data_IF_001776875847
#
_entry.id   IF_001776875847
#
_cell.length_a   1.000
_cell.length_b   1.000
_cell.length_c   1.000
_cell.angle_alpha   90.00
_cell.angle_beta   90.00
_cell.angle_gamma   90.00
#
_symmetry.space_group_name_H-M   'P 1'
#
loop_
_entity.id
_entity.type
_entity.pdbx_description
1 polymer ?
#
# COMPACT_ATOMS: atom_id res chain seq x y z
N UNK A 1 -42.98 -13.97 57.14
CA UNK A 1 -41.95 -13.96 56.74
C UNK A 1 -41.55 -14.47 55.40
N UNK A 2 -41.17 -13.75 54.00
CA UNK A 2 -41.05 -14.56 53.02
C UNK A 2 -39.06 -14.35 52.70
N UNK A 3 -39.05 -15.45 52.53
CA UNK A 3 -37.50 -14.86 52.00
C UNK A 3 -37.38 -14.87 50.36
N UNK A 4 -36.78 -13.79 49.63
CA UNK A 4 -36.39 -14.14 48.32
C UNK A 4 -35.38 -14.90 48.11
N UNK A 5 -35.26 -15.60 47.16
CA UNK A 5 -33.55 -16.42 46.68
C UNK A 5 -32.42 -15.01 45.66
N UNK A 6 -31.59 -15.09 45.76
CA UNK A 6 -30.18 -14.19 45.55
C UNK A 6 -30.23 -14.92 43.85
N UNK A 7 -30.61 -13.79 42.86
CA UNK A 7 -29.84 -14.26 41.89
C UNK A 7 -27.99 -14.02 41.89
N UNK A 8 -27.42 -14.74 41.60
CA UNK A 8 -26.03 -15.11 41.53
C UNK A 8 -25.82 -14.75 40.14
N UNK A 9 -25.44 -12.97 39.83
CA UNK A 9 -24.81 -12.52 38.59
C UNK A 9 -23.23 -13.01 38.80
N UNK A 10 -23.65 -13.68 37.54
CA UNK A 10 -21.67 -14.28 37.47
C UNK A 10 -21.19 -12.93 36.18
N UNK A 11 -20.48 -12.19 36.68
CA UNK A 11 -19.87 -11.34 35.99
C UNK A 11 -18.91 -11.97 35.55
N UNK A 12 -18.88 -12.05 33.69
CA UNK A 12 -17.86 -12.49 32.66
C UNK A 12 -16.63 -11.38 32.87
N UNK A 13 -15.61 -11.49 33.24
CA UNK A 13 -14.32 -10.56 33.47
C UNK A 13 -14.21 -11.06 31.63
N UNK A 14 -14.51 -10.18 30.84
CA UNK A 14 -13.48 -9.59 29.78
C UNK A 14 -12.30 -9.78 30.14
N UNK A 15 -11.45 -10.23 29.91
CA UNK A 15 -9.71 -9.68 29.89
C UNK A 15 -9.92 -9.42 29.25
N UNK A 16 -9.41 -7.68 29.33
CA UNK A 16 -8.31 -6.71 28.55
C UNK A 16 -6.98 -7.69 28.66
N UNK A 17 -6.73 -7.49 27.36
CA UNK A 17 -5.30 -7.80 27.23
C UNK A 17 -4.45 -6.67 27.31
N UNK A 18 -3.61 -6.70 28.77
CA UNK A 18 -2.76 -5.48 28.24
C UNK A 18 -2.07 -5.44 27.78
N UNK A 19 -2.06 -5.11 26.46
CA UNK A 19 -0.99 -4.63 25.82
C UNK A 19 0.03 -3.72 26.58
N UNK A 20 1.27 -3.66 26.34
CA UNK A 20 2.04 -2.53 27.39
C UNK A 20 1.70 -1.02 26.72
N UNK A 21 1.33 -0.44 27.97
CA UNK A 21 0.59 0.63 26.77
C UNK A 21 1.94 2.01 26.36
N UNK A 22 2.53 1.53 26.60
CA UNK A 22 4.04 2.45 27.06
C UNK A 22 4.70 2.09 25.45
N UNK A 23 4.59 1.04 24.90
CA UNK A 23 5.18 0.93 23.51
C UNK A 23 4.47 0.87 22.30
N UNK A 24 2.90 0.46 22.28
CA UNK A 24 1.46 0.99 21.29
C UNK A 24 1.97 2.70 21.36
N UNK A 25 1.88 3.49 22.85
CA UNK A 25 1.94 5.04 22.99
C UNK A 25 3.10 5.45 22.22
N UNK A 26 4.07 4.89 22.21
CA UNK A 26 5.10 5.75 21.77
C UNK A 26 5.74 5.56 20.12
N UNK A 27 5.10 3.96 19.58
CA UNK A 27 4.88 4.71 17.67
C UNK A 27 3.80 4.99 17.80
N UNK A 28 2.94 5.14 18.36
CA UNK A 28 1.98 6.71 18.05
C UNK A 28 2.58 7.72 17.54
N UNK A 29 3.80 8.20 18.57
CA UNK A 29 4.22 9.47 18.47
C UNK A 29 5.46 9.52 17.77
N UNK A 30 5.90 8.21 17.12
CA UNK A 30 7.55 8.64 16.43
C UNK A 30 7.00 9.21 14.93
N UNK A 31 7.53 9.98 14.44
CA UNK A 31 7.25 10.87 13.08
C UNK A 31 8.66 10.72 12.67
N UNK A 32 8.88 9.78 11.61
CA UNK A 32 10.14 9.62 10.52
C UNK A 32 10.46 10.91 9.76
N UNK A 33 9.48 11.31 9.36
CA UNK A 33 9.63 12.70 8.67
C UNK A 33 9.98 13.79 9.36
N UNK A 34 9.40 13.85 10.55
CA UNK A 34 9.95 15.17 11.84
C UNK A 34 11.42 15.08 11.98
N UNK A 35 11.49 13.29 12.28
CA UNK A 35 13.52 13.29 12.41
C UNK A 35 14.28 13.86 10.96
N UNK A 36 13.96 13.74 9.80
CA UNK A 36 14.63 13.53 9.09
C UNK A 36 14.62 15.35 8.75
N UNK A 37 13.42 15.99 9.14
CA UNK A 37 13.13 17.25 8.74
C UNK A 37 13.92 18.18 10.07
N UNK A 38 14.44 17.40 10.97
CA UNK A 38 15.17 18.53 12.04
C UNK A 38 16.50 18.51 11.67
N UNK A 39 17.10 16.72 11.35
CA UNK A 39 18.40 16.43 11.22
C UNK A 39 18.82 17.12 9.52
N UNK A 40 17.94 17.35 9.38
CA UNK A 40 18.35 17.75 7.38
C UNK A 40 17.69 19.15 7.03
N UNK A 41 17.94 20.30 7.28
CA UNK A 41 17.30 20.97 7.13
C UNK A 41 17.44 21.55 6.15
N UNK A 42 18.28 21.09 4.89
CA UNK A 42 18.74 21.78 3.44
C UNK A 42 17.13 21.15 3.04
N UNK A 43 17.30 19.35 2.81
CA UNK A 43 16.55 18.81 2.31
C UNK A 43 14.70 19.36 2.78
N UNK A 44 14.61 20.11 3.72
CA UNK A 44 13.34 20.50 4.62
C UNK A 44 12.87 22.01 3.74
N UNK A 45 13.78 22.49 3.45
CA UNK A 45 13.76 23.88 2.77
C UNK A 45 13.73 23.64 0.96
N UNK A 46 14.24 22.45 0.89
CA UNK A 46 13.85 21.91 -0.83
C UNK A 46 12.33 21.47 -1.08
N UNK A 47 12.11 20.40 0.18
CA UNK A 47 10.30 20.19 -0.02
C UNK A 47 9.58 21.81 0.22
N UNK A 48 9.53 22.34 1.13
CA UNK A 48 8.95 23.26 1.38
C UNK A 48 8.75 23.73 -0.05
N UNK A 49 9.71 24.20 -0.70
CA UNK A 49 10.20 25.41 -1.58
C UNK A 49 8.97 24.81 -3.09
N UNK A 50 9.53 23.05 -3.23
CA UNK A 50 8.80 22.09 -4.01
C UNK A 50 7.15 21.72 -4.04
N UNK A 51 6.83 22.10 -2.82
CA UNK A 51 5.50 21.62 -2.18
C UNK A 51 4.57 22.27 -3.60
N UNK A 52 4.52 23.97 -3.85
CA UNK A 52 3.32 24.86 -4.45
C UNK A 52 3.87 23.84 -6.02
N UNK A 53 4.91 23.69 -6.35
CA UNK A 53 5.30 22.81 -7.86
C UNK A 53 4.39 21.66 -8.41
N UNK A 54 4.26 21.02 -7.03
CA UNK A 54 4.05 19.46 -6.78
C UNK A 54 2.97 19.56 -7.38
N UNK A 55 1.66 20.53 -6.05
CA UNK A 55 0.60 20.39 -6.03
C UNK A 55 -0.30 20.52 -7.45
N UNK A 56 0.11 22.34 -8.22
CA UNK A 56 -0.21 22.56 -9.42
C UNK A 56 -0.07 21.44 -10.26
N UNK A 57 1.25 20.64 -10.46
CA UNK A 57 1.34 19.70 -11.46
C UNK A 57 0.42 17.99 -11.36
N UNK A 58 0.36 18.08 -9.80
CA UNK A 58 -1.01 16.77 -9.83
C UNK A 58 -2.18 17.21 -10.06
N UNK A 59 -2.60 18.28 -10.12
CA UNK A 59 -3.92 19.03 -10.20
C UNK A 59 -4.15 18.68 -11.84
N UNK A 60 -2.87 19.51 -12.47
CA UNK A 60 -2.87 19.21 -14.07
C UNK A 60 -3.05 17.92 -14.61
N UNK A 61 -2.08 16.73 -14.04
CA UNK A 61 -2.13 15.66 -14.05
C UNK A 61 -3.36 14.51 -13.91
N UNK A 62 -4.14 15.21 -12.88
CA UNK A 62 -5.55 14.76 -12.76
C UNK A 62 -6.33 14.85 -13.75
N UNK A 63 -6.46 15.97 -13.65
CA UNK A 63 -7.42 16.52 -15.26
C UNK A 63 -7.30 15.48 -16.62
N UNK A 64 -6.15 15.70 -16.54
CA UNK A 64 -5.42 14.99 -18.01
C UNK A 64 -5.77 13.43 -17.88
N UNK A 65 -5.14 12.79 -16.97
CA UNK A 65 -5.81 11.12 -16.57
C UNK A 65 -7.27 11.27 -16.64
N UNK A 66 -7.79 11.47 -15.92
CA UNK A 66 -9.19 11.74 -16.34
C UNK A 66 -10.30 12.01 -17.52
N UNK A 67 -9.11 13.05 -18.71
CA UNK A 67 -9.69 13.04 -19.33
C UNK A 67 -9.08 11.52 -20.64
N UNK A 68 -8.36 11.16 -19.85
CA UNK A 68 -7.69 9.85 -20.77
C UNK A 68 -6.83 9.87 -21.13
N UNK A 69 -6.11 11.09 -20.54
CA UNK A 69 -4.72 10.95 -21.63
C UNK A 69 -3.24 9.91 -20.57
N UNK A 70 -2.64 9.35 -21.27
CA UNK A 70 -1.81 8.74 -20.73
C UNK A 70 -0.44 9.61 -19.92
N UNK A 71 -0.30 9.72 -18.79
CA UNK A 71 0.70 10.20 -17.66
C UNK A 71 1.50 9.80 -16.84
N UNK A 72 0.99 8.26 -17.04
CA UNK A 72 2.22 7.60 -16.08
C UNK A 72 3.20 7.88 -15.95
N UNK A 73 4.17 7.90 -17.15
CA UNK A 73 5.66 8.41 -16.98
C UNK A 73 5.83 9.85 -16.10
N UNK A 74 4.92 10.77 -16.51
CA UNK A 74 5.31 11.47 -15.53
C UNK A 74 4.59 11.47 -14.18
N UNK A 75 3.85 10.87 -13.92
CA UNK A 75 3.39 10.38 -12.29
C UNK A 75 4.42 9.97 -11.85
N UNK A 76 4.91 8.92 -12.55
CA UNK A 76 6.34 8.31 -12.35
C UNK A 76 7.26 8.51 -11.50
N UNK A 77 7.10 9.73 -12.13
CA UNK A 77 8.41 10.95 -11.77
C UNK A 77 8.20 11.69 -10.55
N UNK A 78 7.07 12.25 -10.38
CA UNK A 78 6.47 13.16 -9.58
C UNK A 78 6.42 12.07 -8.07
N UNK A 79 6.04 10.92 -8.33
CA UNK A 79 6.07 10.04 -7.09
C UNK A 79 7.92 9.66 -6.90
N UNK A 80 8.42 9.97 -7.47
CA UNK A 80 10.36 9.56 -6.92
C UNK A 80 10.41 10.43 -6.33
N UNK A 81 10.32 12.02 -7.03
CA UNK A 81 10.51 13.09 -6.58
C UNK A 81 10.11 13.32 -5.24
N UNK A 82 8.50 12.83 -4.72
CA UNK A 82 7.93 12.89 -3.23
C UNK A 82 8.51 12.16 -2.50
N UNK A 83 8.87 10.86 -2.99
CA UNK A 83 9.62 9.81 -1.94
C UNK A 83 10.85 10.81 -1.54
N UNK A 84 11.86 11.26 -2.39
CA UNK A 84 13.42 11.59 -2.16
C UNK A 84 12.87 12.96 -1.15
N UNK A 85 12.09 13.87 -1.40
CA UNK A 85 11.72 14.86 -0.32
C UNK A 85 11.61 14.25 1.39
N UNK A 86 10.58 13.24 1.12
CA UNK A 86 9.82 13.03 2.02
C UNK A 86 10.34 11.93 2.89
N UNK A 87 11.26 11.20 2.18
CA UNK A 87 12.27 10.01 2.99
C UNK A 87 13.79 9.88 2.84
N UNK A 88 14.45 10.94 2.32
CA UNK A 88 16.05 11.17 2.27
C UNK A 88 16.35 12.10 2.69
N UNK A 89 17.79 12.81 2.72
CA UNK A 89 18.40 13.39 2.94
C UNK A 89 19.28 13.91 1.84
N UNK A 90 19.45 13.06 0.82
CA UNK A 90 20.13 13.57 -0.60
C UNK A 90 19.33 14.38 -1.29
N UNK A 91 19.50 15.86 -1.09
CA UNK A 91 20.00 16.98 -1.84
C UNK A 91 19.66 16.79 -2.94
N UNK A 92 21.20 16.78 -3.50
CA UNK A 92 21.63 16.62 -4.83
C UNK A 92 20.79 15.50 -5.67
N UNK A 93 20.06 14.57 -5.08
CA UNK A 93 19.32 13.76 -6.00
C UNK A 93 17.91 14.10 -5.98
N UNK A 94 17.29 14.53 -5.12
CA UNK A 94 16.43 15.16 -5.10
C UNK A 94 16.44 16.53 -6.08
N UNK A 95 17.06 17.12 -6.00
CA UNK A 95 17.22 18.71 -7.03
C UNK A 95 17.54 17.99 -8.90
N UNK A 96 18.67 16.88 -9.24
CA UNK A 96 18.37 16.23 -10.19
C UNK A 96 17.04 15.72 -10.66
N UNK A 97 16.34 14.80 -9.68
CA UNK A 97 14.98 14.64 -10.05
C UNK A 97 13.69 15.49 -10.15
N UNK A 98 14.04 16.36 -9.61
CA UNK A 98 13.66 18.21 -10.00
C UNK A 98 13.39 18.93 -11.39
N UNK A 99 14.61 18.68 -11.78
CA UNK A 99 15.05 19.12 -12.41
C UNK A 99 14.84 18.10 -14.38
N UNK A 100 14.96 16.50 -13.83
CA UNK A 100 14.19 15.79 -14.91
C UNK A 100 12.61 16.20 -14.82
N UNK A 101 12.22 16.44 -13.45
CA UNK A 101 10.52 16.46 -13.63
C UNK A 101 10.14 17.61 -14.40
N UNK A 102 11.00 18.81 -14.39
CA UNK A 102 10.84 19.89 -15.09
C UNK A 102 10.89 19.76 -16.53
N UNK A 103 12.35 19.44 -16.98
CA UNK A 103 12.24 18.52 -18.50
C UNK A 103 10.80 17.92 -18.96
N UNK A 104 10.52 16.92 -18.15
CA UNK A 104 9.17 15.87 -19.11
C UNK A 104 8.05 16.82 -18.69
N UNK A 105 7.88 17.75 -17.82
CA UNK A 105 6.47 18.77 -17.83
C UNK A 105 6.45 19.41 -18.87
N UNK A 106 7.88 19.81 -19.46
CA UNK A 106 7.73 20.43 -20.61
C UNK A 106 7.60 20.00 -22.03
N UNK A 107 8.02 18.59 -22.09
CA UNK A 107 8.36 18.05 -23.24
C UNK A 107 6.70 17.75 -23.91
N UNK A 108 6.54 18.04 -25.02
CA UNK A 108 5.09 17.91 -26.14
C UNK A 108 5.12 15.67 -25.93
N UNK A 109 6.29 15.38 -25.77
CA UNK A 109 5.73 13.67 -25.67
C UNK A 109 6.31 13.19 -24.25
N UNK A 110 5.60 12.62 -23.46
CA UNK A 110 6.73 11.32 -22.78
C UNK A 110 6.33 10.04 -23.43
N UNK A 111 7.07 9.22 -22.49
CA UNK A 111 7.13 7.93 -23.08
C UNK A 111 6.28 7.30 -22.25
N UNK A 112 5.50 6.41 -22.67
CA UNK A 112 4.63 5.61 -21.97
C UNK A 112 5.59 4.69 -20.79
N UNK A 113 4.25 4.51 -19.40
CA UNK A 113 5.52 3.72 -18.39
C UNK A 113 5.42 2.37 -18.87
N UNK A 114 4.39 2.48 -19.90
CA UNK A 114 4.60 0.45 -20.62
C UNK A 114 5.73 0.37 -21.41
N UNK A 115 6.61 1.40 -21.84
CA UNK A 115 8.07 1.23 -22.81
C UNK A 115 9.09 0.66 -21.52
N UNK A 116 9.48 -0.49 -22.23
CA UNK A 116 11.08 -0.90 -21.51
C UNK A 116 12.33 -0.05 -21.98
N UNK A 117 13.13 -0.04 -20.60
CA UNK A 117 14.25 0.76 -20.58
C UNK A 117 15.60 0.01 -20.96
N UNK A 118 16.88 0.36 -20.77
CA UNK A 118 18.15 -0.39 -21.54
C UNK A 118 18.31 -1.94 -20.32
N UNK A 119 18.09 -1.18 -19.13
CA UNK A 119 18.28 -2.72 -18.30
C UNK A 119 16.91 -3.65 -18.19
N UNK A 120 15.97 -3.32 -19.15
CA UNK A 120 14.75 -3.86 -19.47
C UNK A 120 13.70 -3.90 -17.76
N UNK A 121 14.06 -3.12 -17.23
CA UNK A 121 12.76 -2.62 -16.38
C UNK A 121 11.86 -1.93 -17.21
N UNK A 122 10.87 -1.43 -16.92
CA UNK A 122 9.43 -0.69 -17.36
C UNK A 122 9.81 0.82 -16.57
N UNK A 123 8.87 1.77 -16.66
CA UNK A 123 8.89 3.18 -16.04
C UNK A 123 10.17 4.01 -16.11
N UNK A 124 10.48 4.17 -17.40
CA UNK A 124 11.51 5.01 -18.02
C UNK A 124 11.32 6.21 -17.42
N UNK A 125 11.11 6.81 -16.80
CA UNK A 125 10.89 8.09 -15.56
C UNK A 125 11.14 7.96 -15.02
N UNK A 126 11.60 6.74 -13.95
CA UNK A 126 11.87 6.76 -11.94
C UNK A 126 13.32 6.07 -12.78
N UNK A 127 14.23 6.60 -11.77
CA UNK A 127 15.49 6.58 -12.03
C UNK A 127 16.39 5.16 -10.58
N UNK A 128 15.37 5.41 -9.42
CA UNK A 128 15.45 4.57 -8.55
C UNK A 128 15.24 3.08 -8.61
N UNK A 129 16.16 2.13 -8.03
CA UNK A 129 15.80 0.57 -8.43
C UNK A 129 14.45 0.39 -8.43
N UNK A 130 14.31 0.65 -7.09
CA UNK A 130 12.99 0.24 -6.32
C UNK A 130 11.90 0.69 -6.97
N UNK A 131 11.51 1.75 -7.24
CA UNK A 131 10.76 2.22 -8.61
C UNK A 131 10.95 1.43 -9.50
N UNK A 132 11.69 1.11 -10.48
CA UNK A 132 11.91 0.42 -11.90
C UNK A 132 11.37 -0.56 -11.24
N UNK A 133 11.48 -1.41 -10.13
CA UNK A 133 11.34 -3.29 -9.56
C UNK A 133 9.91 -2.81 -9.56
N UNK A 134 9.04 -2.13 -9.07
CA UNK A 134 7.47 -1.82 -8.89
C UNK A 134 6.65 -1.29 -9.91
N UNK A 135 7.78 -0.70 -11.16
CA UNK A 135 6.81 -0.40 -12.43
C UNK A 135 7.30 -1.69 -12.92
N UNK A 136 7.94 -2.52 -13.25
CA UNK A 136 8.34 -3.59 -13.75
C UNK A 136 7.40 -4.56 -13.29
N UNK A 137 7.11 -4.96 -12.20
CA UNK A 137 6.75 -6.09 -11.70
C UNK A 137 5.44 -6.89 -11.96
N UNK A 138 4.25 -6.22 -12.56
CA UNK A 138 2.85 -6.83 -13.20
C UNK A 138 3.30 -7.36 -14.45
N UNK A 139 4.25 -6.44 -15.16
CA UNK A 139 4.68 -6.83 -16.25
C UNK A 139 5.23 -8.12 -16.77
N UNK A 140 6.02 -8.47 -15.71
CA UNK A 140 7.03 -9.86 -15.36
C UNK A 140 6.02 -10.70 -15.38
N UNK A 141 5.02 -10.53 -13.87
CA UNK A 141 3.82 -11.49 -13.50
C UNK A 141 3.00 -12.05 -15.00
N UNK A 142 2.66 -11.08 -15.85
CA UNK A 142 2.29 -11.50 -16.87
C UNK A 142 2.34 -12.90 -17.61
N UNK A 143 3.56 -12.36 -17.78
CA UNK A 143 4.51 -13.76 -18.51
C UNK A 143 4.41 -13.80 -20.00
N UNK A 144 4.06 -12.41 -20.45
CA UNK A 144 4.45 -12.36 -22.00
C UNK A 144 5.92 -12.42 -22.40
N UNK A 145 5.99 -12.57 -23.70
CA UNK A 145 7.37 -12.16 -23.61
C UNK A 145 8.05 -10.68 -23.53
N UNK A 146 9.33 -10.65 -23.20
CA UNK A 146 9.89 -9.02 -22.61
C UNK A 146 10.63 -8.93 -24.03
N UNK A 147 10.67 -7.96 -24.82
CA UNK A 147 12.01 -7.76 -25.62
C UNK A 147 12.93 -7.10 -25.42
N UNK A 148 13.01 -6.72 -23.83
CA UNK A 148 14.51 -6.66 -23.58
C UNK A 148 14.81 -7.45 -22.35
N UNK A 149 15.72 -7.94 -21.98
CA UNK A 149 16.45 -9.07 -20.59
C UNK A 149 16.04 -7.99 -19.86
N UNK A 150 15.53 -8.25 -18.45
CA UNK A 150 15.31 -7.69 -17.38
C UNK A 150 16.66 -8.03 -16.36
N UNK A 151 18.07 -7.31 -16.82
CA UNK A 151 18.96 -6.96 -16.39
C UNK A 151 18.72 -6.57 -14.79
N UNK A 152 17.93 -5.20 -14.44
CA UNK A 152 17.20 -5.14 -13.42
C UNK A 152 17.49 -6.22 -12.39
N UNK A 153 16.85 -7.49 -12.48
CA UNK A 153 16.86 -8.21 -11.39
C UNK A 153 18.18 -8.77 -10.90
N UNK A 154 19.21 -8.80 -12.07
CA UNK A 154 20.52 -9.35 -11.11
C UNK A 154 21.33 -8.84 -10.29
N UNK A 155 20.60 -7.28 -9.71
CA UNK A 155 21.17 -6.65 -8.50
C UNK A 155 21.19 -8.08 -7.26
N UNK A 156 19.47 -8.54 -7.17
CA UNK A 156 19.07 -9.29 -6.14
C UNK A 156 18.73 -11.14 -6.62
N UNK A 157 19.15 -11.62 -8.13
CA UNK A 157 19.56 -12.78 -8.55
C UNK A 157 20.42 -13.74 -7.81
N UNK A 158 20.98 -13.30 -6.58
CA UNK A 158 22.01 -14.31 -5.72
C UNK A 158 22.15 -14.20 -4.17
N UNK A 159 21.66 -15.46 -3.42
CA UNK A 159 20.79 -15.40 -2.39
C UNK A 159 21.68 -14.46 -0.98
N UNK A 160 22.85 -14.50 -1.20
CA UNK A 160 23.69 -13.44 -0.14
C UNK A 160 23.33 -11.99 -0.46
N UNK A 161 23.27 -11.48 -1.68
CA UNK A 161 22.58 -10.05 -1.49
C UNK A 161 21.40 -9.95 -2.13
N UNK A 162 20.39 -10.92 -1.98
CA UNK A 162 19.15 -11.17 -1.74
C UNK A 162 18.54 -10.61 0.00
N UNK A 163 19.74 -11.53 0.45
CA UNK A 163 19.16 -11.46 1.77
C UNK A 163 19.89 -10.15 2.68
N UNK A 164 21.07 -9.94 2.31
CA UNK A 164 21.70 -8.77 2.70
C UNK A 164 20.87 -7.11 2.11
N UNK A 165 20.13 -7.38 1.15
CA UNK A 165 19.35 -6.46 0.64
C UNK A 165 17.97 -6.03 1.84
N UNK A 166 17.52 -7.40 1.34
CA UNK A 166 15.78 -7.51 2.41
C UNK A 166 16.65 -7.21 4.22
N UNK A 167 17.18 -7.65 4.41
CA UNK A 167 17.45 -7.74 6.36
C UNK A 167 17.87 -6.14 6.09
N UNK A 168 18.87 -5.43 5.10
CA UNK A 168 19.22 -3.93 5.56
C UNK A 168 17.65 -2.84 5.20
N UNK A 169 16.59 -3.28 4.93
CA UNK A 169 15.01 -2.75 4.65
C UNK A 169 14.69 -2.58 6.04
N UNK A 170 14.95 -3.90 7.05
CA UNK A 170 13.97 -3.83 8.14
C UNK A 170 14.49 -2.79 9.11
N UNK A 171 15.72 -1.91 8.58
CA UNK A 171 16.09 -1.29 9.90
C UNK A 171 16.47 0.34 9.38
N UNK A 172 16.03 1.20 9.79
CA UNK A 172 16.53 2.51 9.77
C UNK A 172 16.64 3.29 10.74
N UNK A 173 17.94 4.33 10.76
CA UNK A 173 18.82 5.12 11.33
C UNK A 173 18.94 6.11 10.73
N UNK A 174 17.81 7.15 10.97
CA UNK A 174 17.65 8.53 9.69
C UNK A 174 18.47 9.22 10.20
N UNK A 175 18.87 9.82 11.78
CA UNK A 175 20.02 10.48 12.17
C UNK A 175 21.69 10.24 11.18
N UNK A 176 21.75 8.83 11.12
CA UNK A 176 22.74 8.78 10.70
C UNK A 176 22.83 8.42 9.14
N UNK A 177 21.83 7.92 8.72
CA UNK A 177 21.71 7.33 7.29
C UNK A 177 21.29 8.16 6.39
N UNK A 178 20.34 9.27 6.58
CA UNK A 178 20.02 10.22 6.33
C UNK A 178 18.74 9.45 5.08
N UNK A 179 18.44 8.05 5.32
CA UNK A 179 17.45 7.12 4.26
C UNK A 179 16.63 6.50 5.50
N UNK A 180 15.28 7.35 4.90
CA UNK A 180 14.07 6.56 5.51
C UNK A 180 13.50 5.13 4.85
N UNK A 181 14.28 3.89 5.03
CA UNK A 181 13.84 2.64 3.98
C UNK A 181 12.66 2.13 3.96
N UNK A 182 11.64 2.99 4.70
CA UNK A 182 10.39 2.03 4.99
C UNK A 182 9.51 2.22 3.70
N UNK A 183 9.34 2.90 2.61
CA UNK A 183 9.22 2.80 1.27
C UNK A 183 9.40 2.24 0.74
N UNK A 184 10.84 1.97 0.86
CA UNK A 184 11.70 0.97 -0.66
C UNK A 184 11.56 -0.40 0.50
N UNK A 185 10.97 -0.73 1.51
CA UNK A 185 10.89 -1.93 1.95
C UNK A 185 9.58 -2.19 1.22
N UNK A 186 8.70 -1.79 1.55
CA UNK A 186 6.89 -1.53 0.97
C UNK A 186 7.62 -2.55 -0.53
N UNK A 187 7.58 -1.43 -1.07
CA UNK A 187 8.06 -1.85 -2.86
C UNK A 187 8.58 -3.10 -2.87
N UNK A 188 9.72 -3.28 -2.33
CA UNK A 188 11.01 -4.07 -2.51
C UNK A 188 9.64 -5.46 -2.15
N UNK A 189 9.90 -5.65 -0.65
CA UNK A 189 9.16 -6.95 -0.31
C UNK A 189 7.71 -7.14 -1.07
N UNK A 190 7.10 -6.68 -1.86
CA UNK A 190 5.96 -6.79 -2.16
C UNK A 190 6.05 -7.23 -3.62
N UNK A 191 7.05 -6.90 -4.08
CA UNK A 191 7.38 -7.16 -5.47
C UNK A 191 8.37 -8.59 -5.70
N UNK A 192 9.35 -8.65 -4.76
CA UNK A 192 10.04 -10.01 -4.80
C UNK A 192 9.33 -10.94 -4.23
N UNK A 193 8.58 -10.92 -3.10
CA UNK A 193 7.80 -11.84 -2.75
C UNK A 193 6.92 -12.50 -3.91
N UNK A 194 6.24 -11.63 -4.52
CA UNK A 194 5.22 -12.19 -6.16
C UNK A 194 6.48 -12.72 -7.10
N UNK A 195 7.35 -11.93 -7.34
CA UNK A 195 8.18 -12.80 -8.12
C UNK A 195 9.31 -13.99 -8.22
N UNK A 196 9.42 -14.02 -6.68
CA UNK A 196 10.22 -15.37 -6.52
C UNK A 196 9.19 -16.79 -6.02
N UNK A 197 8.17 -16.14 -4.86
CA UNK A 197 7.07 -17.52 -4.07
C UNK A 197 6.36 -18.20 -5.80
N UNK A 198 5.47 -16.58 -6.20
CA UNK A 198 3.85 -16.87 -6.91
C UNK A 198 4.61 -17.47 -8.75
N UNK A 199 5.76 -16.50 -9.38
CA UNK A 199 5.69 -16.38 -10.76
C UNK A 199 6.92 -15.73 -11.21
N UNK A 200 8.03 -16.54 -11.31
CA UNK A 200 9.20 -16.30 -11.96
C UNK A 200 9.13 -15.45 -13.71
N UNK A 201 9.76 -14.26 -13.72
CA UNK A 201 9.64 -13.71 -15.47
C UNK A 201 9.82 -14.45 -16.63
N UNK A 202 9.24 -14.74 -17.36
CA UNK A 202 9.38 -15.40 -18.69
C UNK A 202 10.83 -15.12 -18.95
N UNK A 203 11.77 -16.20 -19.49
CA UNK A 203 13.08 -16.22 -20.12
C UNK A 203 13.60 -16.06 -19.33
N UNK A 204 13.86 -15.31 -17.53
CA UNK A 204 14.58 -14.48 -17.02
C UNK A 204 14.96 -16.00 -16.08
N UNK A 205 16.42 -16.55 -15.71
CA UNK A 205 17.27 -17.35 -14.79
C UNK A 205 17.01 -17.35 -13.46
N UNK A 206 16.16 -17.16 -12.94
CA UNK A 206 15.79 -16.96 -11.53
C UNK A 206 16.67 -18.01 -11.09
N UNK A 207 17.78 -17.57 -10.12
CA UNK A 207 18.27 -18.71 -9.11
C UNK A 207 17.07 -19.43 -8.18
N UNK A 208 17.25 -20.86 -7.82
CA UNK A 208 16.10 -21.57 -7.64
C UNK A 208 16.48 -21.51 -5.37
N UNK A 209 17.55 -20.97 -5.45
CA UNK A 209 17.87 -21.24 -3.69
C UNK A 209 17.50 -19.45 -3.69
N UNK A 210 16.91 -18.76 -3.71
CA UNK A 210 15.93 -17.33 -3.49
C UNK A 210 14.74 -17.47 -2.71
N UNK A 211 14.27 -18.77 -2.64
CA UNK A 211 13.09 -19.04 -1.94
C UNK A 211 12.87 -19.23 -0.79
N UNK A 212 14.31 -19.70 -0.21
CA UNK A 212 14.74 -19.96 1.06
C UNK A 212 14.62 -18.63 2.07
N UNK A 213 15.21 -17.74 1.44
CA UNK A 213 16.07 -16.20 1.56
C UNK A 213 14.81 -15.74 2.06
N UNK A 214 13.87 -15.47 1.13
CA UNK A 214 12.53 -14.55 0.51
C UNK A 214 11.32 -15.42 2.21
N UNK A 215 11.64 -16.33 2.39
CA UNK A 215 10.95 -17.05 3.57
C UNK A 215 11.51 -16.85 4.76
N UNK A 216 12.89 -16.72 4.99
CA UNK A 216 13.39 -16.59 6.15
C UNK A 216 13.21 -14.66 6.36
N UNK A 217 13.48 -14.04 5.55
CA UNK A 217 12.68 -12.29 5.85
C UNK A 217 11.48 -12.16 6.49
N UNK A 218 10.28 -12.85 5.29
CA UNK A 218 8.69 -12.36 6.06
C UNK A 218 9.08 -13.04 7.25
N UNK A 219 9.76 -14.37 8.31
CA UNK A 219 9.53 -15.28 9.06
C UNK A 219 9.95 -13.77 10.58
N UNK A 220 11.49 -13.31 9.88
CA UNK A 220 11.78 -12.26 10.43
C UNK A 220 11.29 -10.92 11.03
N UNK A 221 10.86 -10.71 9.80
CA UNK A 221 10.27 -9.01 9.45
C UNK A 221 8.68 -8.95 10.21
N UNK A 222 7.94 -10.20 10.64
CA UNK A 222 6.78 -10.15 11.60
C UNK A 222 6.96 -10.06 12.74
N UNK A 223 6.23 -9.06 13.15
CA UNK A 223 6.33 -8.77 14.80
C UNK A 223 5.53 -9.77 15.78
N UNK A 224 5.63 -10.57 16.55
CA UNK A 224 4.45 -11.56 17.16
C UNK A 224 3.54 -10.34 18.19
N UNK A 225 4.16 -9.53 18.62
CA UNK A 225 3.54 -8.44 19.60
C UNK A 225 2.40 -7.62 19.67
N UNK A 226 2.80 -7.27 17.41
CA UNK A 226 1.50 -7.00 17.04
C UNK A 226 0.27 -7.59 15.98
N UNK A 227 1.48 -8.41 15.35
CA UNK A 227 1.13 -9.50 14.25
C UNK A 227 1.62 -8.44 12.98
N UNK A 228 2.05 -7.84 12.77
CA UNK A 228 2.17 -6.75 11.92
C UNK A 228 3.84 -6.60 11.35
N UNK A 229 3.80 -6.32 9.69
CA UNK A 229 5.35 -6.40 9.04
C UNK A 229 5.19 -4.51 9.42
N UNK A 230 6.41 -4.17 9.42
CA UNK A 230 7.01 -3.08 9.31
C UNK A 230 8.72 -3.21 9.50
N UNK A 231 9.23 -2.05 9.56
CA UNK A 231 10.41 -1.41 9.98
C UNK A 231 10.76 -1.26 11.64
N UNK A 232 11.84 -1.41 11.62
CA UNK A 232 12.53 -0.26 13.05
C UNK A 232 13.48 0.79 12.34
N UNK A 233 12.81 1.28 13.58
CA UNK A 233 13.62 2.90 13.47
C UNK A 233 14.57 2.83 14.97
N UNK A 234 16.02 3.14 14.18
CA UNK A 234 16.84 3.59 15.66
C UNK A 234 16.43 4.94 16.13
N UNK A 235 16.15 5.52 17.60
CA UNK A 235 16.16 6.42 18.00
C UNK A 235 17.09 6.68 19.24
N UNK A 236 18.26 7.49 19.15
CA UNK A 236 19.56 7.64 19.92
C UNK A 236 19.98 4.98 20.56
N UNK A 237 19.78 5.15 21.27
CA UNK A 237 20.02 3.62 21.95
C UNK A 237 18.86 2.61 21.99
N UNK A 238 17.44 3.10 21.40
CA UNK A 238 16.42 3.01 21.25
C UNK A 238 16.14 2.30 20.48
N UNK A 239 15.00 1.28 19.86
CA UNK A 239 14.70 0.81 18.63
C UNK A 239 13.19 0.89 18.93
N UNK A 240 12.48 1.51 17.70
CA UNK A 240 10.67 1.56 17.91
C UNK A 240 10.21 0.74 16.07
N UNK A 241 9.86 0.01 16.81
CA UNK A 241 9.13 -1.04 15.84
C UNK A 241 7.98 -0.69 15.57
N UNK A 242 7.62 -0.31 14.08
CA UNK A 242 6.41 0.31 13.57
C UNK A 242 5.62 -0.63 13.13
N UNK A 243 3.85 -0.54 13.48
CA UNK A 243 2.90 -1.60 12.25
C UNK A 243 2.69 -0.81 11.10
N UNK A 244 3.10 -1.19 10.42
CA UNK A 244 2.81 -0.63 8.89
C UNK A 244 1.82 -1.62 8.13
N UNK A 245 0.54 -0.75 7.90
CA UNK A 245 -0.25 -0.82 7.31
C UNK A 245 -0.01 -1.31 6.11
N UNK A 246 0.59 -1.02 4.65
CA UNK A 246 0.67 -1.34 3.63
C UNK A 246 1.40 -2.56 3.66
N UNK A 247 3.03 -2.75 4.20
CA UNK A 247 3.76 -3.60 4.25
C UNK A 247 2.99 -4.98 4.69
N UNK A 248 1.90 -4.52 5.39
CA UNK A 248 1.80 -5.58 6.44
C UNK A 248 0.61 -6.21 5.12
N UNK A 249 -0.53 -5.85 4.44
CA UNK A 249 -1.22 -5.45 3.33
C UNK A 249 -0.85 -6.45 2.25
N UNK A 250 0.55 -6.31 2.19
CA UNK A 250 1.16 -6.43 0.89
C UNK A 250 1.58 -8.27 0.87
N UNK A 251 2.33 -8.44 1.99
CA UNK A 251 2.95 -9.40 2.82
C UNK A 251 1.55 -10.53 2.70
N UNK A 252 0.64 -9.91 3.39
CA UNK A 252 -0.37 -11.25 4.07
C UNK A 252 -1.04 -11.51 2.59
N UNK A 253 -1.45 -10.67 1.57
CA UNK A 253 -2.28 -10.47 0.64
C UNK A 253 -1.82 -11.58 -0.70
N UNK A 254 -0.39 -11.23 -0.51
CA UNK A 254 0.29 -12.15 -1.71
C UNK A 254 0.86 -13.70 -1.01
N UNK A 255 1.01 -14.02 0.05
CA UNK A 255 0.93 -14.90 0.94
C UNK A 255 -0.03 -15.94 0.85
N UNK A 256 -1.43 -15.19 0.22
CA UNK A 256 -2.52 -15.58 0.93
C UNK A 256 -3.68 -15.76 2.08
N UNK A 257 -3.06 -14.57 2.90
CA UNK A 257 -3.23 -15.32 3.98
C UNK A 257 -2.05 -16.06 4.85
N UNK A 258 -1.08 -17.05 4.25
CA UNK A 258 -0.25 -18.16 5.15
C UNK A 258 0.75 -17.09 5.93
N UNK A 259 0.45 -16.08 6.84
CA UNK A 259 0.75 -15.60 7.60
C UNK A 259 0.60 -15.59 9.41
N UNK A 260 1.18 -15.80 10.12
CA UNK A 260 1.42 -15.86 11.43
C UNK A 260 0.15 -14.86 12.02
N UNK A 261 -0.11 -14.91 13.72
CA UNK A 261 -0.97 -13.94 14.90
C UNK A 261 -1.99 -13.38 14.32
N UNK A 262 -2.49 -13.84 13.38
CA UNK A 262 -3.90 -13.32 12.79
C UNK A 262 -5.11 -12.71 14.17
N UNK A 263 -5.07 -13.43 15.19
CA UNK A 263 -5.90 -12.56 15.81
C UNK A 263 -5.55 -11.17 16.54
N UNK A 264 -3.70 -11.46 17.00
CA UNK A 264 -3.51 -10.07 17.20
C UNK A 264 -3.18 -8.48 16.61
N UNK A 265 -3.26 -9.35 15.37
CA UNK A 265 -3.41 -8.09 13.80
C UNK A 265 -4.40 -7.76 14.04
N UNK A 266 -5.58 -8.61 13.63
CA UNK A 266 -6.73 -7.81 13.50
C UNK A 266 -6.73 -6.57 15.00
N UNK A 267 -6.86 -7.09 15.99
CA UNK A 267 -7.00 -6.13 17.73
C UNK A 267 -6.36 -5.23 17.58
N UNK A 268 -4.71 -5.30 16.66
CA UNK A 268 -4.06 -3.73 16.61
C UNK A 268 -4.23 -3.10 15.09
N UNK A 269 -4.71 -4.18 14.35
CA UNK A 269 -5.29 -3.17 13.20
C UNK A 269 -6.81 -2.28 13.06
N UNK A 270 -7.95 -2.76 14.43
CA UNK A 270 -8.60 -2.10 14.33
C UNK A 270 -8.42 -1.13 15.90
N UNK A 271 -7.20 -1.00 16.50
CA UNK A 271 -6.73 -0.38 17.17
C UNK A 271 -6.14 1.59 17.02
N UNK A 272 -5.74 1.14 15.77
CA UNK A 272 -4.62 2.04 14.91
C UNK A 272 -5.49 2.48 14.07
N UNK A 273 -7.24 2.32 13.79
CA UNK A 273 -7.98 3.20 13.16
C UNK A 273 -7.71 4.66 12.48
N UNK A 274 -7.76 5.31 13.84
CA UNK A 274 -7.93 6.83 14.04
C UNK A 274 -6.58 7.37 13.77
N UNK A 275 -5.45 6.58 13.24
CA UNK A 275 -4.18 6.89 13.32
C UNK A 275 -3.69 7.27 11.33
N UNK A 276 -3.03 8.33 11.14
CA UNK A 276 -2.12 8.52 9.68
C UNK A 276 -1.22 7.56 9.79
N UNK A 277 -2.11 6.88 7.74
CA UNK A 277 -1.24 6.24 7.39
C UNK A 277 0.35 6.46 7.08
N UNK A 278 1.07 5.55 7.08
CA UNK A 278 0.62 4.13 6.95
C UNK A 278 0.69 3.29 8.51
N UNK A 279 0.63 4.41 9.17
CA UNK A 279 0.58 3.62 10.58
C UNK A 279 -0.68 3.66 11.47
N UNK A 280 -1.77 3.64 9.96
CA UNK A 280 -3.24 3.73 10.69
C UNK A 280 -4.01 3.83 9.32
N UNK A 281 -5.11 3.93 9.36
CA UNK A 281 -6.08 3.95 7.71
C UNK A 281 -5.98 5.32 7.50
N UNK A 282 -5.89 6.38 7.84
CA UNK A 282 -6.42 7.89 7.60
C UNK A 282 -5.38 8.75 7.01
N UNK A 283 -5.51 9.06 5.57
CA UNK A 283 -4.99 9.71 4.88
C UNK A 283 -4.65 11.21 5.29
N UNK A 284 -4.01 12.27 4.56
CA UNK A 284 -4.12 13.64 5.43
C UNK A 284 -5.26 14.13 5.41
N UNK A 285 -6.47 13.52 4.45
CA UNK A 285 -7.56 14.11 4.29
C UNK A 285 -9.04 13.46 4.94
N UNK A 286 -8.90 12.47 5.11
CA UNK A 286 -9.41 10.94 5.57
C UNK A 286 -8.86 9.42 5.42
N UNK A 287 -10.51 9.02 5.07
CA UNK A 287 -10.54 7.56 4.73
C UNK A 287 -10.53 7.65 3.66
N UNK A 288 -9.90 6.95 2.72
CA UNK A 288 -9.35 6.53 1.34
C UNK A 288 -9.99 4.94 0.55
N UNK A 289 -10.81 4.99 -0.30
CA UNK A 289 -10.59 3.23 -1.18
C UNK A 289 -9.76 2.73 -0.87
N UNK A 290 -8.38 3.36 -1.12
CA UNK A 290 -6.92 2.53 -1.15
C UNK A 290 -6.91 2.05 0.06
N UNK A 291 -6.67 2.83 1.07
CA UNK A 291 -7.12 2.54 2.62
C UNK A 291 -7.55 0.77 3.14
N UNK A 292 -9.09 1.74 2.84
CA UNK A 292 -9.94 0.79 3.06
C UNK A 292 -9.94 -0.85 2.55
N UNK A 293 -9.58 -0.82 1.38
CA UNK A 293 -9.39 -1.88 0.43
C UNK A 293 -7.99 -2.91 1.40
N UNK A 294 -7.30 -2.19 1.12
CA UNK A 294 -5.85 -2.71 2.45
C UNK A 294 -6.25 -3.46 3.93
N UNK A 295 -7.25 -2.52 4.36
CA UNK A 295 -8.21 -2.80 5.74
C UNK A 295 -9.01 -4.46 5.72
N UNK A 296 -10.08 -4.07 4.43
CA UNK A 296 -11.18 -4.85 4.29
C UNK A 296 -10.07 -6.45 3.96
N UNK A 297 -9.27 -6.32 3.10
CA UNK A 297 -8.44 -7.46 2.31
C UNK A 297 -7.93 -8.24 4.20
N UNK A 298 -7.22 -7.21 4.62
CA UNK A 298 -6.49 -8.07 5.92
C UNK A 298 -7.82 -8.68 7.08
N UNK A 299 -8.91 -8.09 6.83
CA UNK A 299 -10.17 -8.39 7.39
C UNK A 299 -10.39 -9.95 6.83
N UNK A 300 -10.53 -10.01 5.50
CA UNK A 300 -10.94 -11.04 4.92
C UNK A 300 -10.14 -12.42 5.33
N UNK A 301 -8.58 -11.96 4.90
CA UNK A 301 -8.04 -13.07 5.23
C UNK A 301 -7.49 -13.62 6.81
N UNK A 302 -7.84 -12.70 7.61
CA UNK A 302 -7.74 -12.79 9.05
C UNK A 302 -8.82 -13.60 9.66
N UNK A 303 -10.09 -13.26 8.46
CA UNK A 303 -11.68 -13.67 9.46
C UNK A 303 -11.51 -15.07 9.89
N UNK A 304 -10.88 -16.29 9.12
CA UNK A 304 -11.17 -17.88 9.81
C UNK A 304 -10.50 -18.32 10.93
N UNK A 305 -9.58 -17.33 11.42
CA UNK A 305 -8.90 -17.38 13.05
C UNK A 305 -9.84 -16.62 13.78
N UNK A 306 -10.33 -15.46 13.74
CA UNK A 306 -11.54 -14.92 14.86
C UNK A 306 -12.02 -15.20 14.93
N UNK A 307 -12.91 -15.11 16.95
CA UNK A 307 -13.89 -15.55 17.53
C UNK A 307 -15.04 -14.79 16.76
N UNK A 308 -16.40 -15.23 17.42
CA UNK A 308 -17.53 -14.55 17.30
C UNK A 308 -17.16 -12.87 17.21
N UNK A 309 -16.87 -12.53 18.62
CA UNK A 309 -16.78 -11.30 19.49
C UNK A 309 -15.83 -9.92 18.23
N UNK A 310 -14.99 -11.07 17.52
CA UNK A 310 -13.72 -10.09 16.97
C UNK A 310 -14.40 -10.47 15.62
N UNK A 311 -15.27 -11.20 15.08
CA UNK A 311 -15.86 -10.91 13.83
C UNK A 311 -17.19 -9.94 14.04
N UNK A 312 -17.80 -9.85 14.89
CA UNK A 312 -18.60 -8.70 15.10
C UNK A 312 -18.38 -7.21 15.08
N UNK A 313 -17.03 -7.02 15.39
CA UNK A 313 -16.35 -5.96 15.69
C UNK A 313 -15.44 -5.50 14.38
N UNK A 314 -15.08 -6.81 13.69
CA UNK A 314 -14.54 -6.54 12.09
C UNK A 314 -16.04 -5.72 11.24
N UNK A 315 -16.54 -6.39 11.23
CA UNK A 315 -18.48 -6.54 10.78
C UNK A 315 -18.47 -5.25 10.72
N UNK A 316 -18.32 -4.89 11.78
CA UNK A 316 -18.85 -2.81 12.38
C UNK A 316 -18.18 -2.39 11.63
N UNK A 317 -16.73 -2.47 11.31
CA UNK A 317 -15.63 -1.77 10.64
C UNK A 317 -16.24 -1.73 9.83
N UNK A 318 -16.14 -2.90 8.76
CA UNK A 318 -16.54 -2.92 6.91
C UNK A 318 -17.86 -2.37 6.82
N UNK A 319 -18.97 -2.14 7.72
CA UNK A 319 -20.09 -1.58 7.49
C UNK A 319 -19.83 0.02 7.69
N UNK A 320 -18.44 0.58 8.37
CA UNK A 320 -18.30 1.88 8.14
C UNK A 320 -17.87 2.43 7.20
N UNK A 321 -16.45 1.65 6.62
CA UNK A 321 -15.80 1.62 5.82
C UNK A 321 -16.67 2.00 4.20
N UNK A 322 -17.66 0.46 4.15
CA UNK A 322 -18.81 0.87 3.11
C UNK A 322 -19.64 1.98 3.44
N UNK A 323 -19.87 2.31 4.09
CA UNK A 323 -21.03 3.61 4.17
C UNK A 323 -20.18 4.88 4.01
N UNK A 324 -18.96 4.93 4.32
CA UNK A 324 -17.97 5.98 3.63
C UNK A 324 -17.86 5.98 2.68
N UNK A 325 -17.64 4.73 2.19
CA UNK A 325 -17.45 4.93 0.18
C UNK A 325 -18.78 4.81 -0.26
N UNK A 326 -19.85 4.36 0.09
CA UNK A 326 -21.31 4.80 -0.88
C UNK A 326 -21.62 6.29 -0.52
N UNK A 327 -21.31 6.92 0.56
CA UNK A 327 -21.76 8.08 0.96
C UNK A 327 -21.04 9.69 1.02
N UNK A 328 -19.72 8.89 0.58
CA UNK A 328 -18.50 10.11 1.04
C UNK A 328 -17.83 9.94 -0.14
N UNK A 329 -17.12 9.20 -0.66
CA UNK A 329 -16.11 8.84 -1.63
C UNK A 329 -16.48 8.74 -3.15
N UNK A 330 -18.35 8.15 -3.27
CA UNK A 330 -18.64 8.43 -4.53
C UNK A 330 -19.66 8.86 -4.63
N UNK A 331 -20.39 9.29 -6.10
CA UNK A 331 -21.98 9.88 -6.10
C UNK A 331 -22.69 8.60 -6.47
N UNK A 332 -24.15 8.63 -6.24
CA UNK A 332 -24.97 7.70 -6.78
C UNK A 332 -24.84 7.01 -8.28
N UNK A 333 -24.09 7.71 -8.66
CA UNK A 333 -23.58 6.51 -10.39
C UNK A 333 -22.42 5.92 -10.70
N UNK A 334 -21.42 6.58 -9.25
CA UNK A 334 -20.22 5.52 -9.86
C UNK A 334 -18.85 6.47 -9.72
N UNK A 335 -19.98 7.82 -9.51
CA UNK A 335 -18.35 9.15 -10.02
C UNK A 335 -17.76 9.27 -8.79
N UNK A 336 -16.17 9.08 -8.57
CA UNK A 336 -15.57 9.15 -7.53
C UNK A 336 -15.82 10.40 -7.08
N UNK A 337 -15.42 11.10 -5.98
CA UNK A 337 -15.45 12.82 -5.40
C UNK A 337 -14.84 12.51 -4.32
N UNK A 338 -13.94 11.68 -3.87
CA UNK A 338 -12.65 11.58 -2.96
C UNK A 338 -11.65 10.28 -3.37
N UNK A 339 -10.44 10.67 -2.95
CA UNK A 339 -9.81 9.62 -3.68
C UNK A 339 -8.43 9.70 -2.66
N UNK A 340 -7.40 8.97 -2.60
CA UNK A 340 -6.11 9.61 -1.75
C UNK A 340 -5.11 10.34 -2.52
N UNK A 341 -4.95 11.41 -1.40
CA UNK A 341 -3.68 12.52 -1.85
C UNK A 341 -2.70 11.91 -2.73
N UNK A 342 -2.14 12.16 -3.84
CA UNK A 342 -1.19 12.17 -4.77
C UNK A 342 -1.57 10.58 -5.58
N UNK A 343 -2.50 9.91 -5.46
CA UNK A 343 -3.27 8.98 -6.34
C UNK A 343 -3.27 9.54 -7.84
N UNK A 344 -2.58 8.36 -8.75
CA UNK A 344 -3.56 8.61 -9.70
C UNK A 344 -4.94 8.38 -10.10
N UNK A 345 -5.46 8.97 -11.43
CA UNK A 345 -7.03 8.73 -11.89
C UNK A 345 -7.21 7.16 -12.12
N UNK A 346 -6.30 6.47 -12.96
CA UNK A 346 -6.23 4.94 -12.94
C UNK A 346 -6.40 4.16 -11.77
N UNK A 347 -5.50 4.45 -10.49
CA UNK A 347 -5.40 3.71 -9.24
C UNK A 347 -6.78 3.90 -8.28
N UNK A 348 -7.19 5.42 -8.72
CA UNK A 348 -8.13 5.56 -8.07
C UNK A 348 -9.55 4.22 -8.45
N UNK A 349 -9.75 4.56 -9.61
CA UNK A 349 -10.59 3.24 -10.13
C UNK A 349 -10.10 2.02 -9.39
N UNK A 350 -9.10 1.60 -9.98
CA UNK A 350 -9.24 0.29 -9.60
C UNK A 350 -9.25 0.20 -7.75
N UNK A 351 -9.13 0.92 -6.88
CA UNK A 351 -8.99 0.73 -5.36
C UNK A 351 -10.36 1.22 -5.01
N UNK A 352 -11.29 1.78 -5.80
CA UNK A 352 -12.56 1.73 -5.57
C UNK A 352 -13.01 0.39 -6.00
N UNK A 353 -13.22 -0.44 -7.21
CA UNK A 353 -13.56 -0.95 -8.03
C UNK A 353 -13.22 -2.43 -6.58
N UNK A 354 -11.75 -2.06 -6.44
CA UNK A 354 -11.46 -3.13 -5.61
C UNK A 354 -11.63 -3.66 -4.00
N UNK A 355 -12.17 -2.07 -3.43
CA UNK A 355 -12.70 -2.05 -1.82
C UNK A 355 -14.03 -2.54 -2.42
N UNK A 356 -14.80 -2.56 -2.88
CA UNK A 356 -16.45 -2.34 -3.38
C UNK A 356 -16.41 -4.21 -3.97
N UNK A 357 -15.39 -4.50 -4.44
CA UNK A 357 -15.57 -6.07 -4.50
C UNK A 357 -14.87 -6.71 -3.55
N UNK A 358 -13.80 -6.67 -2.76
CA UNK A 358 -13.52 -7.49 -1.51
C UNK A 358 -14.38 -7.52 -0.60
N UNK A 359 -15.54 -6.27 -0.33
CA UNK A 359 -16.25 -6.80 1.05
C UNK A 359 -17.90 -7.24 0.54
N UNK A 360 -17.63 -7.66 -0.98
CA UNK A 360 -19.14 -8.01 -1.49
C UNK A 360 -20.08 -6.87 -1.83
N UNK A 361 -19.91 -6.10 -1.91
CA UNK A 361 -20.73 -5.30 -2.38
C UNK A 361 -21.05 -5.44 -3.95
N UNK A 362 -20.12 -5.79 -4.72
CA UNK A 362 -20.62 -6.07 -6.43
C UNK A 362 -20.98 -7.90 -6.26
N UNK A 363 -20.42 -8.74 -5.55
CA UNK A 363 -21.01 -10.07 -5.43
C UNK A 363 -21.41 -10.65 -4.19
N UNK A 364 -22.42 -10.58 -4.18
CA UNK A 364 -22.87 -11.34 -2.48
C UNK A 364 -22.13 -12.62 -2.00
N UNK A 365 -21.73 -13.00 -3.00
CA UNK A 365 -21.09 -14.88 -2.29
C UNK A 365 -19.77 -14.31 -2.09
N UNK A 366 -19.62 -12.92 -2.44
CA UNK A 366 -17.71 -12.84 -1.62
C UNK A 366 -18.01 -12.63 -0.18
N UNK A 367 -19.33 -12.44 0.24
CA UNK A 367 -19.73 -11.44 1.43
C UNK A 367 -19.44 -12.61 2.76
N UNK A 368 -18.58 -12.34 3.68
CA UNK A 368 -18.09 -12.72 4.82
C UNK A 368 -18.86 -12.25 5.91
N UNK A 369 -19.19 -10.84 6.06
CA UNK A 369 -19.41 -10.11 7.18
C UNK A 369 -20.79 -9.55 8.01
N UNK A 370 -21.70 -9.80 6.86
CA UNK A 370 -23.08 -9.63 6.89
C UNK A 370 -24.08 -10.44 6.01
N UNK A 371 -25.28 -10.90 6.85
CA UNK A 371 -26.36 -11.35 5.81
C UNK A 371 -27.52 -10.13 5.41
N UNK A 372 -26.87 -8.84 5.54
CA UNK A 372 -27.97 -7.85 4.92
C UNK A 372 -27.71 -7.84 3.76
N UNK A 373 -29.22 -7.13 3.06
CA UNK A 373 -29.42 -6.91 1.86
C UNK A 373 -27.99 -5.38 1.98
N UNK A 374 -27.68 -5.29 0.83
CA UNK A 374 -26.79 -4.16 0.50
C UNK A 374 -27.35 -3.29 -0.85
N UNK A 375 -27.04 -2.14 -1.10
CA UNK A 375 -27.76 -0.83 -2.12
C UNK A 375 -27.38 -1.97 -3.20
N UNK A 376 -28.32 -1.76 -4.71
CA UNK A 376 -27.78 -1.73 -5.52
C UNK A 376 -26.35 -1.41 -6.30
N UNK A 377 -25.74 -2.02 -6.90
CA UNK A 377 -24.70 -2.34 -7.33
C UNK A 377 -24.46 -1.61 -9.04
N UNK A 378 -25.85 -2.08 -9.47
CA UNK A 378 -25.33 -2.06 -10.89
C UNK A 378 -25.36 -0.83 -11.52
N UNK A 379 -25.23 0.80 -10.56
CA UNK A 379 -25.45 2.10 -11.57
C UNK A 379 -23.95 2.57 -10.90
N UNK A 380 -23.46 2.23 -9.81
CA UNK A 380 -22.23 2.20 -9.40
C UNK A 380 -21.27 1.63 -10.30
N UNK A 381 -21.44 0.33 -10.35
CA UNK A 381 -21.21 -0.85 -11.26
C UNK A 381 -20.63 -0.33 -12.81
N UNK A 382 -21.48 0.37 -13.14
CA UNK A 382 -21.87 0.85 -15.04
C UNK A 382 -21.06 2.26 -14.79
N UNK A 383 -20.92 3.41 -13.75
CA UNK A 383 -20.14 4.15 -13.96
C UNK A 383 -18.82 4.25 -13.98
N UNK A 384 -18.32 3.44 -12.43
CA UNK A 384 -16.76 3.04 -12.70
C UNK A 384 -16.42 2.55 -13.80
N UNK A 385 -17.22 1.39 -14.53
CA UNK A 385 -16.01 1.09 -16.01
C UNK A 385 -16.63 2.08 -17.08
N UNK A 386 -17.78 2.78 -17.03
CA UNK A 386 -17.89 3.87 -18.40
C UNK A 386 -16.42 4.70 -17.90
N UNK A 387 -16.33 5.19 -16.51
CA UNK A 387 -14.75 5.97 -16.42
C UNK A 387 -13.46 4.68 -17.24
N UNK A 388 -13.24 3.83 -16.36
CA UNK A 388 -11.90 2.85 -16.90
C UNK A 388 -12.23 2.73 -18.25
N UNK A 389 -13.01 2.43 -18.97
CA UNK A 389 -12.39 2.54 -20.42
C UNK A 389 -12.59 4.13 -20.73
N UNK A 390 -12.40 4.87 -20.49
CA UNK A 390 -12.01 6.48 -20.98
C UNK A 390 -10.64 6.26 -21.53
N UNK A 391 -9.73 5.14 -20.18
CA UNK A 391 -8.27 5.31 -19.84
C UNK A 391 -7.71 4.47 -21.30
N UNK A 392 -6.60 4.54 -21.75
CA UNK A 392 -5.66 3.74 -22.84
C UNK A 392 -6.00 1.73 -22.71
N UNK A 393 -6.10 1.12 -23.86
CA UNK A 393 -6.36 -0.29 -23.09
C UNK A 393 -5.39 -1.04 -22.89
N UNK A 394 -3.94 -0.56 -22.74
CA UNK A 394 -3.16 -0.98 -21.83
C UNK A 394 -2.45 -0.57 -20.45
N UNK A 395 -3.60 0.49 -20.18
CA UNK A 395 -3.22 0.54 -18.77
C UNK A 395 -3.85 -0.27 -18.00
N UNK A 396 -2.67 -0.91 -17.00
CA UNK A 396 -3.18 -2.22 -16.33
C UNK A 396 -3.97 -1.70 -15.00
N UNK A 397 -4.22 -0.97 -14.65
CA UNK A 397 -5.35 -0.65 -13.31
C UNK A 397 -6.75 -0.40 -13.80
N UNK A 398 -6.24 0.31 -14.92
CA UNK A 398 -8.10 0.60 -15.60
C UNK A 398 -8.07 -0.99 -15.81
N UNK A 399 -7.91 -1.96 -16.56
CA UNK A 399 -8.09 -3.01 -16.89
C UNK A 399 -8.22 -3.84 -15.70
N UNK A 400 -7.64 -4.03 -14.49
CA UNK A 400 -7.89 -4.56 -13.23
C UNK A 400 -8.71 -4.21 -12.51
N UNK A 401 -9.57 -2.85 -12.61
CA UNK A 401 -10.74 -2.71 -11.94
C UNK A 401 -11.69 -2.88 -13.66
N UNK A 402 -11.69 -2.97 -14.20
CA UNK A 402 -12.63 -3.55 -15.10
C UNK A 402 -12.93 -5.27 -14.72
N UNK A 403 -11.98 -6.05 -14.83
CA UNK A 403 -11.60 -7.43 -14.41
C UNK A 403 -12.91 -7.53 -13.18
N UNK A 404 -12.84 -6.88 -12.28
CA UNK A 404 -13.40 -6.81 -10.99
C UNK A 404 -14.75 -6.35 -11.40
N UNK A 405 -15.15 -5.50 -11.83
CA UNK A 405 -16.56 -4.69 -12.65
C UNK A 405 -17.10 -5.85 -13.20
N UNK A 406 -16.51 -6.43 -13.86
CA UNK A 406 -17.20 -7.56 -14.94
C UNK A 406 -17.64 -9.40 -13.89
N UNK A 407 -16.84 -9.11 -12.26
CA UNK A 407 -17.32 -10.65 -12.27
C UNK A 407 -18.93 -10.32 -11.46
N UNK A 408 -19.54 -11.51 -12.07
CA UNK A 408 -20.87 -11.96 -11.51
C UNK A 408 -21.23 -12.60 -10.39
#
# INVERSE_FOLDING_TARGET
MWRRPLLVVLATAFSAVAFSTTALARAETFDPQAVLAQAFPEMRALRKAMKPEIVALEVRLDAEEQAGADRSCLRQAVTELRWLLASTSDVARAEHARDRLRERAAAAVNPAGSVQDADGSYGPCVEDWAWKLDASTDRFLSGAPMPVYPRLLDRVNDPARLDAYLTGLLQSDLRRDGVDRRKELNIASADLVRLILRRKPAGYPWRDDLEPVVRRFIAAAQDPSTGFFGESYRDGERTVRMADLSVTFHIARYLDGKIDHWPTLIDHLIAMKDAQYPYGWLDDTGMTSHNNYDVATLFRLGWPALDAGRQHAVAAEIAQLLDWCLGTALGPDGEIKSRAVGESWPDALYFTAAFLDEVGFLDPRKRYWTDRPLPDPTRIRAGLAAEARKLPADEPMARAALDRLAQR
#
